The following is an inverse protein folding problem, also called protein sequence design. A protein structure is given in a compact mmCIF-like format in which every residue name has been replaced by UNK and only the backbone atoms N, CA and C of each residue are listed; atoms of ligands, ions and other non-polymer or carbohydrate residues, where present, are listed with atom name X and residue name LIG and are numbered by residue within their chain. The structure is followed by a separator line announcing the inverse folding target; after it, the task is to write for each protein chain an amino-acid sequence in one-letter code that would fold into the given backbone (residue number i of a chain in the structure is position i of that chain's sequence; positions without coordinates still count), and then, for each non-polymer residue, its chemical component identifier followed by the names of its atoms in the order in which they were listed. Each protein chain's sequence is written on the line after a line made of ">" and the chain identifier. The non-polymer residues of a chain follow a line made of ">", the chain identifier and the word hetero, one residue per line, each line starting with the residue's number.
data_IF_624162392167
#
_entry.id   IF_624162392167
#
_cell.length_a   1.000
_cell.length_b   1.000
_cell.length_c   1.000
_cell.angle_alpha   90.00
_cell.angle_beta   90.00
_cell.angle_gamma   90.00
#
_symmetry.space_group_name_H-M   'P 1'
#
loop_
_entity.id
_entity.type
_entity.pdbx_description
1 polymer ?
#
# COMPACT_ATOMS: atom_id res chain seq x y z
N UNK A 1 63.89 1.69 7.68
CA UNK A 1 63.11 0.76 8.38
C UNK A 1 61.89 0.44 7.72
N UNK A 2 61.58 -0.67 6.50
CA UNK A 2 60.87 -1.07 6.21
C UNK A 2 58.90 -0.79 7.53
N UNK A 3 58.63 -0.28 7.13
CA UNK A 3 57.81 0.67 7.86
C UNK A 3 56.53 -0.50 8.48
N UNK A 4 56.68 -1.36 9.36
CA UNK A 4 55.73 -2.59 9.90
C UNK A 4 53.78 -2.67 9.66
N UNK A 5 54.12 -1.07 10.10
CA UNK A 5 52.77 -0.31 9.74
C UNK A 5 51.89 0.06 8.64
N UNK A 6 52.69 -0.03 7.79
CA UNK A 6 52.31 0.36 6.26
C UNK A 6 51.65 -0.94 5.70
N UNK A 7 52.37 -2.50 6.07
CA UNK A 7 51.18 -3.53 5.58
C UNK A 7 50.28 -3.89 6.19
N UNK A 8 50.09 -3.42 7.77
CA UNK A 8 49.00 -3.78 8.52
C UNK A 8 47.83 -2.93 8.13
N UNK A 9 48.39 -1.67 7.84
CA UNK A 9 47.26 -0.56 6.89
C UNK A 9 46.55 -0.88 6.04
N UNK A 10 47.46 -1.49 4.93
CA UNK A 10 46.93 -2.48 3.73
C UNK A 10 46.20 -2.93 3.75
N UNK A 11 46.66 -3.68 4.88
CA UNK A 11 46.02 -5.07 4.75
C UNK A 11 44.47 -4.86 5.79
N UNK A 12 44.22 -3.83 6.55
CA UNK A 12 43.21 -3.45 6.98
C UNK A 12 42.30 -2.82 6.17
N UNK A 13 43.13 -1.61 5.12
CA UNK A 13 42.23 -1.34 3.96
C UNK A 13 41.30 -2.46 2.93
N UNK A 14 42.29 -3.49 2.51
CA UNK A 14 42.28 -4.68 2.11
C UNK A 14 40.46 -4.80 2.45
N UNK A 15 41.04 -5.46 3.79
CA UNK A 15 39.91 -6.23 4.89
C UNK A 15 38.54 -5.46 4.65
N UNK A 16 38.70 -4.19 5.30
CA UNK A 16 37.11 -3.41 4.83
C UNK A 16 36.92 -3.44 3.61
N UNK A 17 37.41 -3.44 2.64
CA UNK A 17 37.01 -2.91 1.45
C UNK A 17 36.21 -4.00 0.86
N UNK A 18 36.90 -5.24 0.75
CA UNK A 18 36.41 -7.06 1.11
C UNK A 18 34.32 -6.53 1.77
N UNK A 19 35.15 -6.17 2.79
CA UNK A 19 33.65 -6.39 3.91
C UNK A 19 32.83 -5.45 2.81
N UNK A 20 32.86 -4.20 2.26
CA UNK A 20 32.00 -3.31 1.88
C UNK A 20 31.51 -3.70 0.89
N UNK A 21 32.10 -4.46 -0.14
CA UNK A 21 31.97 -5.00 -1.36
C UNK A 21 31.09 -5.95 -1.49
N UNK A 22 31.31 -7.15 -0.13
CA UNK A 22 30.66 -8.12 -0.05
C UNK A 22 29.04 -7.76 0.56
N UNK A 23 29.08 -6.69 1.46
CA UNK A 23 27.60 -6.32 1.99
C UNK A 23 26.83 -5.81 0.66
N UNK A 24 27.78 -4.67 0.13
CA UNK A 24 27.01 -4.14 -1.23
C UNK A 24 26.06 -5.25 -2.01
N UNK A 25 27.10 -6.33 -2.47
CA UNK A 25 26.48 -7.09 -3.20
C UNK A 25 25.16 -8.07 -2.62
N UNK A 26 25.47 -8.22 -1.39
CA UNK A 26 24.20 -9.28 -0.77
C UNK A 26 23.00 -8.11 -0.54
N UNK A 27 23.19 -6.88 -0.33
CA UNK A 27 21.72 -5.84 0.01
C UNK A 27 21.64 -5.63 -1.46
N UNK A 28 22.27 -5.88 -2.85
CA UNK A 28 21.61 -5.63 -3.88
C UNK A 28 20.69 -6.67 -4.46
N UNK A 29 21.10 -7.87 -3.90
CA UNK A 29 20.55 -9.56 -4.51
C UNK A 29 19.22 -9.27 -3.45
N UNK A 30 19.25 -8.67 -2.22
CA UNK A 30 18.03 -8.79 -1.36
C UNK A 30 17.22 -8.10 -1.60
N UNK A 31 17.63 -6.46 -2.11
CA UNK A 31 16.85 -5.50 -2.59
C UNK A 31 16.23 -6.02 -4.35
N UNK A 32 16.72 -6.75 -4.82
CA UNK A 32 16.44 -7.03 -5.98
C UNK A 32 14.89 -7.83 -6.07
N UNK A 33 15.75 -8.98 -4.84
CA UNK A 33 14.67 -10.75 -4.48
C UNK A 33 13.21 -9.71 -4.08
N UNK A 34 13.67 -9.05 -3.28
CA UNK A 34 12.21 -8.34 -2.31
C UNK A 34 11.59 -7.67 -3.25
N UNK A 35 11.67 -6.87 -4.05
CA UNK A 35 11.27 -5.94 -5.48
C UNK A 35 10.60 -6.51 -6.05
N UNK A 36 11.05 -8.03 -6.66
CA UNK A 36 10.52 -8.73 -7.76
C UNK A 36 9.20 -9.59 -7.04
N UNK A 37 9.78 -10.12 -5.67
CA UNK A 37 8.62 -10.72 -4.81
C UNK A 37 7.07 -9.88 -4.83
N UNK A 38 7.38 -8.09 -4.84
CA UNK A 38 6.57 -7.42 -5.00
C UNK A 38 6.13 -7.20 -6.31
N UNK A 39 6.95 -7.09 -6.86
CA UNK A 39 6.25 -7.02 -8.99
C UNK A 39 5.18 -8.50 -8.81
N UNK A 40 5.59 -9.70 -8.75
CA UNK A 40 5.05 -10.57 -8.56
C UNK A 40 3.74 -10.82 -7.48
N UNK A 41 3.79 -10.04 -6.51
CA UNK A 41 2.32 -10.27 -5.78
C UNK A 41 1.34 -8.81 -6.42
N UNK A 42 1.59 -7.83 -6.92
CA UNK A 42 0.84 -6.99 -7.77
C UNK A 42 0.38 -7.79 -8.98
N UNK A 43 0.46 -8.92 -8.99
CA UNK A 43 0.38 -9.95 -10.48
C UNK A 43 0.87 -9.04 -12.00
N UNK A 44 1.89 -8.57 -12.27
CA UNK A 44 2.41 -8.13 -13.57
C UNK A 44 3.36 -9.53 -13.68
N UNK A 45 2.92 -9.93 -14.81
CA UNK A 45 3.54 -10.84 -15.69
C UNK A 45 5.20 -10.47 -16.12
N UNK A 46 5.61 -11.38 -15.99
CA UNK A 46 7.68 -11.42 -16.27
C UNK A 46 7.46 -10.88 -17.94
N UNK A 47 6.48 -11.76 -18.79
CA UNK A 47 6.55 -12.08 -20.38
C UNK A 47 6.41 -10.77 -20.68
N UNK A 48 5.27 -9.58 -20.26
CA UNK A 48 5.26 -8.22 -20.51
C UNK A 48 5.77 -6.94 -20.25
N UNK A 49 7.13 -7.19 -19.29
CA UNK A 49 7.86 -6.34 -18.72
C UNK A 49 9.46 -6.24 -19.86
N UNK A 50 8.97 -5.20 -19.72
CA UNK A 50 10.96 -4.57 -21.02
C UNK A 50 10.96 -3.32 -20.60
N UNK A 51 12.28 -2.74 -20.85
CA UNK A 51 12.94 -1.83 -20.59
C UNK A 51 13.45 -1.77 -19.09
N UNK A 52 13.54 -3.11 -18.67
CA UNK A 52 13.87 -3.49 -17.06
C UNK A 52 15.24 -2.65 -17.06
N UNK A 53 15.45 -2.15 -15.74
CA UNK A 53 16.59 -1.46 -15.14
C UNK A 53 16.70 -1.49 -13.93
N UNK A 54 17.96 -1.70 -13.11
CA UNK A 54 17.98 -1.88 -11.55
C UNK A 54 19.15 -1.56 -11.34
N UNK A 55 19.33 0.09 -10.62
CA UNK A 55 20.39 0.51 -10.27
C UNK A 55 20.57 0.95 -8.59
N UNK A 56 21.59 1.29 -8.54
CA UNK A 56 21.94 1.82 -6.84
C UNK A 56 21.94 3.59 -7.28
N UNK A 57 21.09 4.35 -6.61
CA UNK A 57 21.12 5.51 -6.68
C UNK A 57 21.79 6.18 -5.35
N UNK A 58 23.05 5.36 -5.72
CA UNK A 58 23.84 6.36 -4.37
C UNK A 58 24.03 7.61 -3.94
N UNK A 59 23.41 9.09 -5.63
CA UNK A 59 23.35 10.03 -5.47
C UNK A 59 22.15 10.48 -4.68
N UNK A 60 21.27 9.99 -4.58
CA UNK A 60 19.97 10.80 -4.07
C UNK A 60 19.72 9.90 -2.82
N UNK A 61 19.32 8.97 -2.77
CA UNK A 61 18.37 8.41 -1.79
C UNK A 61 19.61 6.99 -1.16
N UNK A 62 20.56 6.60 -1.69
CA UNK A 62 21.24 5.44 -1.33
C UNK A 62 20.39 4.53 -1.75
N UNK A 63 19.24 4.14 -2.04
CA UNK A 63 17.96 3.44 -2.25
C UNK A 63 19.07 2.59 -3.35
N UNK A 64 18.15 1.48 -3.69
CA UNK A 64 18.09 0.17 -4.63
C UNK A 64 16.36 0.60 -5.57
N UNK A 65 17.07 0.92 -6.59
CA UNK A 65 15.81 1.44 -7.92
C UNK A 65 15.66 0.13 -8.82
N UNK A 66 14.82 -0.39 -9.05
CA UNK A 66 13.90 -0.78 -10.21
C UNK A 66 13.09 -0.07 -11.15
N UNK A 67 13.09 -0.24 -12.13
CA UNK A 67 12.33 0.64 -13.29
C UNK A 67 12.08 -0.43 -14.37
N UNK A 68 10.90 -0.51 -14.59
CA UNK A 68 10.65 -1.16 -16.05
C UNK A 68 9.20 -0.33 -16.91
N UNK A 69 9.04 -0.88 -17.80
CA UNK A 69 7.80 -0.90 -18.56
C UNK A 69 6.54 -1.94 -18.94
N UNK A 70 5.28 -1.64 -18.81
CA UNK A 70 4.31 -3.07 -18.80
C UNK A 70 4.01 -3.23 -20.35
N UNK A 71 4.14 -3.84 -21.04
CA UNK A 71 3.09 -4.35 -22.69
C UNK A 71 1.75 -3.87 -21.86
N UNK A 72 1.04 -3.07 -22.85
CA UNK A 72 -0.44 -3.35 -22.56
C UNK A 72 -0.56 -1.91 -21.74
N UNK A 73 0.46 -1.47 -21.14
CA UNK A 73 0.14 -0.10 -20.71
C UNK A 73 0.44 1.31 -21.68
N UNK A 74 0.39 2.31 -21.18
CA UNK A 74 0.38 3.91 -21.57
C UNK A 74 2.53 3.91 -21.96
N UNK A 75 3.05 3.81 -23.13
CA UNK A 75 4.40 3.83 -23.46
C UNK A 75 5.21 4.61 -22.66
N UNK A 76 4.60 5.97 -22.04
CA UNK A 76 4.98 6.82 -21.19
C UNK A 76 4.99 6.83 -19.60
N UNK A 77 4.54 5.65 -19.54
CA UNK A 77 4.47 4.85 -17.80
C UNK A 77 5.26 4.05 -17.60
N UNK A 78 6.32 4.45 -16.37
CA UNK A 78 7.46 3.63 -16.23
C UNK A 78 6.71 3.34 -14.14
N UNK A 79 7.09 2.04 -14.67
CA UNK A 79 6.88 1.81 -13.27
C UNK A 79 7.84 1.64 -12.47
N UNK A 80 8.18 2.25 -11.19
CA UNK A 80 9.06 2.32 -10.56
C UNK A 80 9.08 1.69 -8.91
N UNK A 81 10.09 1.23 -8.73
CA UNK A 81 10.09 0.49 -6.94
C UNK A 81 11.28 0.87 -6.17
N UNK A 82 11.77 1.37 -5.00
CA UNK A 82 12.81 1.95 -4.21
C UNK A 82 12.49 1.26 -3.13
N UNK A 83 13.74 -0.05 -2.94
CA UNK A 83 13.85 -0.65 -1.68
C UNK A 83 14.70 0.37 -0.93
N UNK A 84 14.23 0.31 0.32
CA UNK A 84 15.03 1.28 1.40
C UNK A 84 15.01 0.65 2.73
N UNK A 85 16.90 0.75 2.48
CA UNK A 85 17.59 -0.06 3.40
C UNK A 85 16.94 0.27 4.77
N UNK A 86 16.45 1.15 5.52
CA UNK A 86 15.99 1.79 6.46
C UNK A 86 14.33 1.47 6.50
N UNK A 87 14.00 0.21 6.55
CA UNK A 87 12.84 -0.34 7.10
C UNK A 87 12.53 -1.45 6.14
N UNK A 88 13.17 -1.75 5.35
CA UNK A 88 13.24 -3.18 4.35
C UNK A 88 11.63 -3.19 3.84
N UNK A 89 11.14 -2.21 3.71
CA UNK A 89 9.33 -1.67 3.00
C UNK A 89 10.54 -1.81 1.05
N UNK A 90 9.27 -1.86 0.22
CA UNK A 90 9.72 -1.94 -0.86
C UNK A 90 8.24 -0.84 -1.52
N UNK A 91 8.77 0.64 -1.92
CA UNK A 91 8.26 1.67 -2.15
C UNK A 91 7.65 1.59 -3.90
N UNK A 92 6.47 1.26 -4.03
CA UNK A 92 5.72 1.90 -5.33
C UNK A 92 6.02 3.18 -5.44
N UNK A 93 6.15 3.97 -6.89
CA UNK A 93 5.91 5.37 -7.07
C UNK A 93 6.11 5.61 -9.16
N UNK A 94 5.21 4.80 -9.29
CA UNK A 94 5.12 4.72 -10.95
C UNK A 94 5.00 6.37 -11.40
N UNK A 95 5.86 6.62 -12.35
CA UNK A 95 5.83 7.93 -12.87
C UNK A 95 5.38 7.76 -14.80
N UNK A 96 4.93 9.20 -14.86
CA UNK A 96 4.80 9.65 -16.27
C UNK A 96 5.13 11.12 -16.76
N UNK A 97 6.04 10.94 -17.93
CA UNK A 97 6.58 13.04 -17.96
C UNK A 97 5.26 13.38 -18.01
N UNK A 98 3.52 12.66 -18.75
CA UNK A 98 2.52 13.25 -18.80
C UNK A 98 0.98 13.64 -17.46
N UNK A 99 1.45 13.01 -16.27
CA UNK A 99 0.83 12.82 -15.52
C UNK A 99 1.60 12.96 -14.11
N UNK A 100 0.96 13.82 -13.34
CA UNK A 100 1.54 13.35 -11.54
C UNK A 100 0.83 12.32 -11.02
N UNK A 101 -0.24 11.47 -11.50
CA UNK A 101 -0.67 10.02 -11.16
C UNK A 101 -1.01 9.68 -12.11
N UNK A 102 -0.05 8.56 -12.52
CA UNK A 102 0.24 7.93 -14.09
C UNK A 102 -1.21 6.45 -13.21
N UNK A 103 -1.56 6.68 -14.29
CA UNK A 103 -3.25 5.35 -14.19
C UNK A 103 -2.20 4.55 -14.37
N UNK A 104 -2.00 3.35 -14.00
CA UNK A 104 -1.09 1.94 -14.04
C UNK A 104 -1.73 0.94 -14.29
N UNK A 105 -2.00 -0.27 -15.07
CA UNK A 105 -2.51 -1.15 -14.67
C UNK A 105 -2.38 -2.39 -13.66
N UNK A 106 -1.83 -2.41 -12.60
CA UNK A 106 -1.32 -3.02 -12.08
C UNK A 106 -0.83 -2.17 -10.74
N UNK A 107 -1.97 -1.61 -9.99
CA UNK A 107 -1.36 -1.57 -8.76
C UNK A 107 -1.09 -1.93 -7.43
N UNK A 108 -0.15 -1.83 -6.44
CA UNK A 108 0.01 -2.83 -4.93
C UNK A 108 -1.96 -2.63 -4.88
N UNK A 109 -1.61 -4.27 -4.23
CA UNK A 109 -2.98 -4.60 -3.19
C UNK A 109 -2.92 -3.58 -1.98
N UNK A 110 -4.49 -2.71 -1.77
CA UNK A 110 -4.13 -1.99 -0.64
C UNK A 110 -4.45 -2.58 0.70
N UNK A 111 -4.07 -2.47 1.61
CA UNK A 111 -4.30 -2.72 2.83
C UNK A 111 -4.68 -1.69 3.72
N UNK A 112 -5.27 -2.68 5.23
CA UNK A 112 -6.26 -1.50 6.06
C UNK A 112 -5.19 -0.34 6.35
N UNK A 113 -3.98 0.00 6.30
CA UNK A 113 -3.45 1.38 6.64
C UNK A 113 -3.34 2.11 5.33
N UNK A 114 -3.91 1.59 4.33
CA UNK A 114 -4.25 2.94 3.16
C UNK A 114 -5.72 3.61 3.74
N UNK A 115 -6.17 2.99 4.13
CA UNK A 115 -7.55 3.57 4.73
C UNK A 115 -7.72 4.16 5.72
N UNK A 116 -8.98 5.59 5.85
CA UNK A 116 -9.02 5.48 7.42
C UNK A 116 -9.74 4.54 8.54
N UNK A 117 -9.63 4.40 9.54
CA UNK A 117 -10.73 3.48 9.88
C UNK A 117 -11.70 4.73 10.89
N UNK A 118 -12.98 4.21 10.45
CA UNK A 118 -14.13 4.65 11.02
C UNK A 118 -14.84 3.36 12.36
N UNK A 119 -15.20 4.44 13.53
CA UNK A 119 -15.93 3.50 14.21
C UNK A 119 -17.63 4.16 14.59
N UNK A 120 -18.57 2.66 14.60
CA UNK A 120 -19.77 3.06 14.01
C UNK A 120 -20.92 1.95 14.67
N UNK A 121 -21.71 2.68 14.78
CA UNK A 121 -22.92 1.25 15.19
C UNK A 121 -24.12 0.94 14.31
N UNK A 122 -24.21 -0.18 13.92
CA UNK A 122 -25.39 -0.69 13.45
C UNK A 122 -26.77 0.04 13.79
N UNK A 123 -27.81 0.61 13.08
CA UNK A 123 -29.22 0.93 13.05
C UNK A 123 -30.12 -0.10 12.53
N UNK A 124 -31.22 -0.09 12.50
CA UNK A 124 -32.21 -0.79 11.79
C UNK A 124 -32.90 0.33 10.86
N UNK A 125 -33.43 -0.18 9.76
CA UNK A 125 -34.49 0.44 8.94
C UNK A 125 -34.82 -0.50 7.71
N UNK A 126 -34.67 -2.14 7.89
CA UNK A 126 -35.25 -3.12 7.09
C UNK A 126 -35.10 -3.81 5.68
N UNK A 127 -33.72 -2.99 5.16
CA UNK A 127 -33.49 -3.43 4.19
C UNK A 127 -32.15 -4.37 3.49
N UNK A 128 -31.71 -4.19 2.54
CA UNK A 128 -30.38 -4.90 2.00
C UNK A 128 -29.35 -3.92 2.02
N UNK A 129 -29.51 -2.76 2.62
CA UNK A 129 -28.46 -1.45 3.02
C UNK A 129 -28.18 -2.07 4.79
N UNK A 130 -27.08 -1.64 4.63
CA UNK A 130 -25.86 -1.22 6.17
C UNK A 130 -26.14 0.35 6.50
N UNK A 131 -27.21 0.33 7.52
CA UNK A 131 -27.33 1.52 8.34
C UNK A 131 -26.39 1.78 9.63
N UNK A 132 -25.70 2.83 9.44
CA UNK A 132 -24.85 2.89 10.21
C UNK A 132 -24.87 4.65 11.22
N UNK A 133 -24.83 4.54 12.12
CA UNK A 133 -24.98 6.00 12.95
C UNK A 133 -23.64 6.31 14.38
N UNK A 134 -23.30 7.34 14.14
CA UNK A 134 -21.85 7.77 15.21
C UNK A 134 -20.71 6.92 14.34
N UNK A 135 -20.73 7.77 13.07
CA UNK A 135 -19.07 7.18 12.69
C UNK A 135 -17.94 8.24 13.08
N UNK A 136 -17.63 7.74 13.99
CA UNK A 136 -16.11 8.83 14.49
C UNK A 136 -15.07 8.15 13.36
N UNK A 137 -14.21 9.20 13.09
CA UNK A 137 -12.68 8.91 12.94
C UNK A 137 -12.06 8.26 13.56
N UNK A 138 -11.00 7.01 13.63
CA UNK A 138 -10.41 6.54 14.69
C UNK A 138 -8.77 6.81 14.68
N UNK A 139 -8.90 6.35 13.43
CA UNK A 139 -7.25 6.76 12.71
C UNK A 139 -7.33 6.83 11.48
N UNK A 140 -6.29 7.50 10.69
CA UNK A 140 -6.24 8.51 9.55
C UNK A 140 -6.49 9.93 9.40
N UNK A 141 -6.65 10.58 7.61
CA UNK A 141 -6.43 11.66 7.80
C UNK A 141 -8.32 12.68 7.32
N UNK A 142 -9.12 11.72 6.89
CA UNK A 142 -10.54 11.83 6.31
C UNK A 142 -11.00 12.80 7.10
N UNK A 143 -12.46 13.41 6.51
CA UNK A 143 -13.09 14.29 6.88
C UNK A 143 -13.99 13.11 8.59
N UNK A 144 -14.53 14.46 9.53
CA UNK A 144 -15.20 13.69 10.71
C UNK A 144 -16.26 13.72 10.14
N UNK A 145 -16.85 12.13 9.80
CA UNK A 145 -18.62 11.81 9.10
C UNK A 145 -19.41 11.35 10.59
N UNK A 146 -19.50 13.04 11.46
CA UNK A 146 -20.23 13.07 12.37
C UNK A 146 -21.41 13.47 12.11
N UNK A 147 -21.68 13.16 10.51
CA UNK A 147 -23.50 13.14 10.19
C UNK A 147 -24.17 12.37 10.70
N UNK A 148 -25.13 12.27 11.44
CA UNK A 148 -26.20 11.60 12.13
C UNK A 148 -26.31 10.42 11.77
N UNK A 149 -26.88 9.45 10.72
CA UNK A 149 -27.52 8.70 9.90
C UNK A 149 -26.90 8.54 8.55
N UNK A 150 -25.91 7.71 8.39
CA UNK A 150 -25.64 7.27 7.26
C UNK A 150 -26.34 5.66 6.70
N UNK A 151 -26.09 5.77 5.61
CA UNK A 151 -26.08 4.33 4.65
C UNK A 151 -25.01 4.18 4.18
N UNK A 152 -24.43 2.93 4.35
CA UNK A 152 -23.33 1.65 3.54
C UNK A 152 -23.70 1.31 2.50
N UNK A 153 -23.28 1.34 1.00
CA UNK A 153 -24.27 1.10 -0.11
C UNK A 153 -23.22 -0.21 -0.35
N UNK A 154 -24.00 -1.36 -0.43
CA UNK A 154 -23.86 -3.00 -0.71
C UNK A 154 -22.36 -3.15 -0.57
N UNK A 155 -21.70 -3.49 0.06
CA UNK A 155 -20.27 -4.18 0.22
C UNK A 155 -20.05 -5.13 0.63
N UNK A 156 -19.85 -6.01 -0.56
CA UNK A 156 -19.23 -7.25 -0.12
C UNK A 156 -18.11 -8.12 0.74
N UNK A 157 -17.55 -6.82 1.13
CA UNK A 157 -16.07 -6.58 2.38
C UNK A 157 -16.90 -6.75 3.93
N UNK A 158 -17.85 -7.11 3.88
CA UNK A 158 -18.59 -7.45 5.42
C UNK A 158 -17.65 -8.37 6.33
N UNK A 159 -17.30 -8.34 7.22
CA UNK A 159 -16.34 -9.75 7.64
C UNK A 159 -16.94 -9.98 9.60
N UNK A 160 -16.87 -10.98 10.25
CA UNK A 160 -16.97 -10.86 11.59
C UNK A 160 -15.99 -10.44 12.06
N UNK A 161 -15.98 -10.85 13.42
CA UNK A 161 -14.54 -10.36 14.79
C UNK A 161 -13.82 -11.18 14.42
N UNK A 162 -14.00 -12.70 13.38
CA UNK A 162 -12.90 -13.51 12.57
C UNK A 162 -12.02 -13.52 11.92
N UNK A 163 -12.84 -12.43 10.93
CA UNK A 163 -12.29 -12.41 9.51
C UNK A 163 -13.09 -13.00 8.82
N UNK A 164 -14.26 -14.14 9.18
CA UNK A 164 -15.05 -15.09 8.05
C UNK A 164 -16.30 -13.97 7.44
N UNK A 165 -16.12 -14.12 6.46
CA UNK A 165 -17.17 -13.46 5.43
C UNK A 165 -18.60 -13.56 6.04
N UNK A 166 -19.11 -12.40 5.96
CA UNK A 166 -20.77 -12.25 6.46
C UNK A 166 -21.65 -11.41 5.72
N UNK A 167 -22.76 -11.73 5.24
CA UNK A 167 -24.20 -10.63 4.86
C UNK A 167 -24.41 -9.50 5.76
N UNK A 168 -24.51 -8.64 4.70
CA UNK A 168 -25.07 -7.78 5.33
C UNK A 168 -26.52 -7.29 6.60
N UNK A 169 -27.21 -8.75 6.08
CA UNK A 169 -28.38 -8.65 6.96
C UNK A 169 -28.01 -9.74 8.08
N UNK A 170 -26.88 -10.00 8.28
CA UNK A 170 -26.37 -10.83 9.43
C UNK A 170 -25.75 -9.48 10.85
N UNK A 171 -25.84 -8.42 10.58
CA UNK A 171 -25.48 -7.29 11.05
C UNK A 171 -26.59 -6.27 12.09
N UNK A 172 -26.99 -6.20 13.22
CA UNK A 172 -28.42 -6.59 14.02
C UNK A 172 -27.88 -4.94 14.68
N UNK A 173 -28.74 -4.53 14.41
CA UNK A 173 -29.40 -3.23 15.38
C UNK A 173 -27.90 -3.56 16.47
N UNK A 174 -27.66 -2.15 16.75
CA UNK A 174 -26.58 -2.38 18.08
C UNK A 174 -25.46 -2.70 17.87
N UNK A 175 -25.27 -4.00 16.80
CA UNK A 175 -23.93 -3.99 16.37
C UNK A 175 -22.61 -2.89 16.58
N UNK A 176 -21.43 -3.08 16.89
CA UNK A 176 -20.50 -2.16 16.64
C UNK A 176 -19.50 -2.46 15.48
N UNK A 177 -19.08 -1.46 14.81
CA UNK A 177 -18.39 -1.47 13.33
C UNK A 177 -17.68 -0.88 13.53
N UNK A 178 -16.57 -1.80 12.70
CA UNK A 178 -15.23 -1.03 12.59
C UNK A 178 -15.54 -1.10 10.90
N UNK A 179 -15.19 0.30 10.28
CA UNK A 179 -15.43 0.69 9.03
C UNK A 179 -14.07 1.45 8.26
N UNK A 180 -13.40 0.78 7.34
CA UNK A 180 -11.99 1.30 6.90
C UNK A 180 -12.70 2.00 4.96
N UNK A 181 -12.56 3.06 5.36
CA UNK A 181 -13.18 4.16 4.13
C UNK A 181 -11.98 4.85 3.45
N UNK A 182 -11.95 5.35 2.26
CA UNK A 182 -10.98 6.00 1.29
C UNK A 182 -10.89 7.38 2.09
N UNK A 183 -9.26 7.79 1.99
CA UNK A 183 -9.04 9.42 2.23
C UNK A 183 -10.27 10.87 1.63
N UNK A 184 -11.09 10.62 0.38
CA UNK A 184 -11.46 10.80 -0.95
C UNK A 184 -12.51 10.47 -0.06
N UNK A 185 -13.35 9.83 0.49
CA UNK A 185 -14.74 9.85 0.65
C UNK A 185 -16.16 10.94 0.64
N UNK A 186 -16.86 10.23 -0.21
CA UNK A 186 -17.97 11.63 -0.69
C UNK A 186 -19.07 10.72 -0.28
N UNK A 187 -20.02 11.49 0.80
CA UNK A 187 -21.30 11.67 1.46
C UNK A 187 -22.27 12.02 0.03
N UNK A 188 -23.09 11.16 -0.28
CA UNK A 188 -24.07 11.70 -1.65
C UNK A 188 -25.34 12.19 -0.47
N UNK A 189 -25.68 13.67 -0.60
CA UNK A 189 -26.65 14.38 0.24
C UNK A 189 -27.87 13.50 -0.40
N UNK A 190 -28.20 12.65 0.82
CA UNK A 190 -29.49 11.94 0.70
C UNK A 190 -29.98 11.68 2.30
N UNK A 191 -31.31 11.59 2.32
CA UNK A 191 -31.64 11.53 3.82
C UNK A 191 -32.16 10.18 3.98
N UNK A 192 -31.20 9.32 5.15
CA UNK A 192 -30.22 9.50 5.27
C UNK A 192 -29.30 9.61 4.19
N UNK A 193 -28.17 10.24 4.60
CA UNK A 193 -26.53 10.38 3.56
C UNK A 193 -26.51 9.06 3.27
N UNK A 194 -25.71 9.23 2.02
CA UNK A 194 -25.46 7.92 1.79
C UNK A 194 -23.78 7.42 0.98
N UNK A 195 -23.14 6.52 1.47
CA UNK A 195 -21.46 6.42 1.14
C UNK A 195 -21.51 4.79 -0.04
N UNK A 196 -21.16 4.99 -0.86
CA UNK A 196 -21.15 4.57 -1.95
C UNK A 196 -20.38 3.45 -1.42
N UNK A 197 -20.39 1.78 -2.41
CA UNK A 197 -19.51 0.82 -2.02
C UNK A 197 -17.64 1.16 -2.34
N UNK A 198 -17.67 2.34 -3.62
CA UNK A 198 -15.96 2.45 -4.17
C UNK A 198 -15.47 2.96 -3.51
N UNK A 199 -16.00 3.57 -2.00
CA UNK A 199 -15.22 4.24 -0.89
C UNK A 199 -15.13 3.17 0.35
N UNK A 200 -15.66 1.90 0.24
CA UNK A 200 -15.72 1.41 1.36
C UNK A 200 -14.67 -0.20 1.14
N UNK A 201 -13.40 0.37 1.54
CA UNK A 201 -12.59 -0.72 1.76
C UNK A 201 -13.13 -2.41 2.05
N UNK A 202 -13.65 -2.50 3.57
CA UNK A 202 -13.76 -3.69 4.55
C UNK A 202 -14.71 -3.01 5.62
N UNK A 203 -15.84 -3.82 6.22
CA UNK A 203 -16.58 -3.65 7.34
C UNK A 203 -16.30 -4.94 8.03
N UNK A 204 -15.94 -4.69 9.34
CA UNK A 204 -15.97 -5.56 10.70
C UNK A 204 -17.03 -5.41 11.60
N UNK A 205 -17.62 -6.85 11.92
CA UNK A 205 -18.40 -6.44 12.87
C UNK A 205 -18.11 -6.93 13.98
N UNK A 206 -17.58 -6.29 15.39
CA UNK A 206 -16.65 -6.28 16.23
C UNK A 206 -17.60 -7.08 17.17
#
# INVERSE_FOLDING_TARGET
>A
MRNRYSWMLLVLALSVSVFFVGKHYYTKAYAQKAIDVFVMKQGVPSKDIYEEKFVWDWQKSGSYVKSFKVRGDSADIVYQYLFIEKGQDVLFTPYSPTSDEPNVKYTPEKTEDDFNLYHGEAYEDGGTSLYVYRLKLYTGRGPELSMGKLVLHNSNNIFDANGEPIEATEIKKGDKLSIYLDEKVAVIETYPGQIDDKYIFKIVRE
#
